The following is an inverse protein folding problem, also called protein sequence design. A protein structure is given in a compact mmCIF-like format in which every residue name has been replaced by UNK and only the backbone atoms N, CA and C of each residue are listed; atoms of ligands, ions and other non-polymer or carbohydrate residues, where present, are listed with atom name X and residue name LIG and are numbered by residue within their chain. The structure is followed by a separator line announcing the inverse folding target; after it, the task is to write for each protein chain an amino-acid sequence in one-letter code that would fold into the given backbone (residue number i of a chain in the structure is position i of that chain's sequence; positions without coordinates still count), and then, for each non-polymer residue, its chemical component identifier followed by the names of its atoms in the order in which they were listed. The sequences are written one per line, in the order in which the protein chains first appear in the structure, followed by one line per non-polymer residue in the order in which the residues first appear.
data_IF_729894765837
#
_entry.id   IF_729894765837
#
_cell.length_a   1.000
_cell.length_b   1.000
_cell.length_c   1.000
_cell.angle_alpha   90.00
_cell.angle_beta   90.00
_cell.angle_gamma   90.00
#
_symmetry.space_group_name_H-M   'P 1'
#
loop_
_entity.id
_entity.type
_entity.pdbx_description
1 polymer ?
#
# COMPACT_ATOMS: atom_id res chain seq x y z
N UNK A 1 -2.64 0.91 9.08
CA UNK A 1 -2.01 1.12 8.00
C UNK A 1 -1.78 3.12 8.24
N UNK A 2 -0.91 3.66 7.86
CA UNK A 2 -0.42 5.15 7.67
C UNK A 2 0.55 5.83 6.90
N UNK A 3 -0.43 7.05 6.66
CA UNK A 3 0.32 8.20 5.34
C UNK A 3 1.35 8.51 5.80
N UNK A 4 2.40 8.89 5.99
CA UNK A 4 3.91 9.73 6.32
C UNK A 4 4.05 10.97 5.17
N UNK A 5 5.26 11.97 5.67
CA UNK A 5 5.52 12.79 5.14
C UNK A 5 4.65 14.05 5.70
N UNK A 6 4.95 14.74 6.64
CA UNK A 6 4.17 15.99 6.99
C UNK A 6 4.23 17.11 5.59
N UNK A 7 4.79 17.27 5.10
CA UNK A 7 4.33 18.28 3.94
C UNK A 7 3.92 17.22 2.31
N UNK A 8 3.72 16.23 2.78
CA UNK A 8 3.02 15.55 1.73
C UNK A 8 1.76 14.67 1.54
N UNK A 9 0.96 16.22 1.90
CA UNK A 9 -0.57 15.73 2.51
C UNK A 9 -2.01 16.46 1.55
N UNK A 10 -1.34 17.35 0.94
CA UNK A 10 -1.78 18.11 -0.23
C UNK A 10 -2.19 17.42 -1.50
N UNK A 11 -3.38 18.04 -2.85
CA UNK A 11 -2.70 17.61 -3.81
C UNK A 11 -1.46 17.36 -4.31
N UNK A 12 -1.49 16.69 -5.76
CA UNK A 12 -0.52 16.34 -6.41
C UNK A 12 0.87 16.08 -5.42
N UNK A 13 0.82 16.00 -3.85
CA UNK A 13 1.97 15.40 -3.09
C UNK A 13 2.17 13.86 -3.24
N UNK A 14 3.23 13.60 -2.71
CA UNK A 14 3.20 12.20 -2.48
C UNK A 14 3.68 11.37 -1.31
N UNK A 15 2.74 11.06 -0.76
CA UNK A 15 3.09 10.64 0.94
C UNK A 15 3.76 9.26 0.86
N UNK A 16 4.42 8.60 1.41
CA UNK A 16 5.01 7.16 2.42
C UNK A 16 3.93 7.19 2.76
N UNK A 17 4.08 5.94 2.27
CA UNK A 17 2.92 4.77 2.91
C UNK A 17 3.41 3.28 4.34
N UNK A 18 2.77 3.22 5.32
CA UNK A 18 3.76 2.35 6.27
C UNK A 18 1.91 1.21 6.60
N UNK A 19 2.64 -0.21 5.91
CA UNK A 19 1.51 -0.85 6.50
C UNK A 19 1.59 -2.04 7.66
N UNK A 20 1.16 -2.34 8.58
CA UNK A 20 1.67 -3.27 9.24
C UNK A 20 -0.11 -4.14 9.28
N UNK A 21 0.60 -5.72 8.58
CA UNK A 21 -0.30 -6.53 8.86
C UNK A 21 -0.23 -7.72 10.81
N UNK A 22 -0.92 -7.78 11.50
CA UNK A 22 -0.39 -8.73 12.19
C UNK A 22 -1.43 -10.06 12.46
N UNK A 23 -1.27 -11.32 12.33
CA UNK A 23 -2.05 -13.20 12.99
C UNK A 23 -2.31 -13.14 14.04
N UNK A 24 -3.10 -13.17 14.60
CA UNK A 24 -2.89 -14.00 15.80
C UNK A 24 -3.30 -15.63 15.84
N UNK A 25 -2.34 -15.64 16.64
CA UNK A 25 -2.52 -17.38 16.99
C UNK A 25 -4.48 -17.68 16.96
N UNK A 26 -4.15 -18.96 16.45
CA UNK A 26 -5.26 -19.96 16.32
C UNK A 26 -6.16 -19.46 14.76
N UNK A 27 -5.89 -18.42 13.56
CA UNK A 27 -6.30 -17.83 12.59
C UNK A 27 -5.73 -18.49 11.63
N UNK A 28 -6.41 -19.00 10.56
CA UNK A 28 -5.59 -19.59 9.04
C UNK A 28 -4.89 -18.70 8.71
N UNK A 29 -4.12 -19.54 7.86
CA UNK A 29 -3.15 -18.60 7.53
C UNK A 29 -3.96 -17.87 6.38
N UNK A 30 -3.10 -16.77 5.78
CA UNK A 30 -3.87 -15.85 4.48
C UNK A 30 -3.28 -16.55 3.28
N UNK A 31 -4.69 -16.66 2.28
CA UNK A 31 -3.76 -17.14 1.25
C UNK A 31 -4.53 -16.19 0.21
N UNK A 32 -5.22 -15.03 0.68
CA UNK A 32 -5.65 -13.76 -0.60
C UNK A 32 -5.77 -12.61 0.51
N UNK A 33 -4.75 -11.43 0.28
CA UNK A 33 -5.06 -10.10 0.76
C UNK A 33 -5.21 -8.97 -0.60
N UNK A 34 -7.03 -8.43 -0.07
CA UNK A 34 -6.85 -7.45 -0.89
C UNK A 34 -7.29 -6.10 -0.35
N UNK A 35 -6.40 -5.42 -0.39
CA UNK A 35 -6.55 -3.60 -0.43
C UNK A 35 -7.03 -2.83 -1.05
N UNK A 36 -8.18 -1.92 -0.46
CA UNK A 36 -8.22 -0.53 -1.50
C UNK A 36 -8.10 0.36 -0.57
N UNK A 37 -7.19 1.35 -1.48
CA UNK A 37 -6.50 2.65 -0.88
C UNK A 37 -8.09 3.80 -0.62
N UNK A 38 -7.58 4.38 0.15
CA UNK A 38 -8.46 5.69 0.10
C UNK A 38 -8.66 6.29 -1.15
N UNK A 39 -10.16 7.14 -1.55
CA UNK A 39 -10.24 7.52 -2.87
C UNK A 39 -9.25 8.58 -2.70
N UNK A 40 -8.68 9.58 -2.06
CA UNK A 40 -7.79 10.48 -1.89
C UNK A 40 -6.26 10.01 -2.37
N UNK A 41 -6.04 8.81 -2.14
CA UNK A 41 -4.62 8.14 -2.56
C UNK A 41 -4.95 7.56 -3.66
N UNK A 42 -4.59 7.78 -5.05
CA UNK A 42 -4.16 6.82 -6.36
C UNK A 42 -2.96 6.51 -6.75
N UNK A 43 -2.84 6.10 -7.69
CA UNK A 43 -1.10 5.55 -8.44
C UNK A 43 -0.68 6.71 -9.40
N UNK A 44 0.40 7.44 -9.15
CA UNK A 44 0.61 8.38 -9.39
C UNK A 44 1.08 8.28 -10.95
N UNK A 45 0.20 9.05 -12.05
CA UNK A 45 0.09 8.84 -13.12
C UNK A 45 1.41 8.84 -14.05
N UNK A 46 2.84 9.76 -13.84
CA UNK A 46 4.39 9.56 -13.80
C UNK A 46 5.06 8.71 -13.46
N UNK A 47 5.44 8.74 -12.11
CA UNK A 47 6.15 8.09 -11.95
C UNK A 47 5.59 6.51 -12.31
N UNK A 48 4.20 6.07 -12.74
CA UNK A 48 3.98 4.48 -12.58
C UNK A 48 4.38 4.18 -13.75
N UNK A 49 4.83 5.14 -15.12
CA UNK A 49 4.56 4.73 -16.34
C UNK A 49 6.52 5.02 -16.74
N UNK A 50 7.13 5.39 -15.67
CA UNK A 50 8.80 6.06 -15.93
C UNK A 50 9.17 4.50 -16.43
N UNK A 51 10.31 4.81 -17.23
CA UNK A 51 10.54 2.66 -17.52
C UNK A 51 11.90 2.98 -16.55
N UNK A 52 12.18 3.99 -16.03
CA UNK A 52 13.05 4.11 -14.64
C UNK A 52 12.86 3.65 -13.44
N UNK A 53 11.65 3.66 -13.54
CA UNK A 53 10.81 3.49 -12.18
C UNK A 53 10.11 2.17 -11.87
N UNK A 54 9.77 1.98 -13.47
CA UNK A 54 8.88 0.53 -13.61
C UNK A 54 9.82 -0.54 -14.42
N UNK A 55 9.51 -1.91 -13.39
CA UNK A 55 10.44 -3.24 -14.03
C UNK A 55 9.74 -3.48 -15.55
N UNK A 56 10.20 -3.93 -16.14
CA UNK A 56 9.68 -4.99 -17.21
C UNK A 56 8.55 -6.31 -16.67
N UNK A 57 7.83 -6.08 -17.65
CA UNK A 57 7.06 -7.49 -17.15
C UNK A 57 7.70 -8.55 -16.96
N UNK A 58 8.31 -8.92 -17.98
CA UNK A 58 8.88 -10.56 -18.12
C UNK A 58 10.01 -10.90 -17.20
N UNK A 59 10.86 -9.49 -17.41
CA UNK A 59 11.89 -9.39 -16.16
C UNK A 59 11.26 -9.64 -14.49
N UNK A 60 10.22 -8.96 -14.32
CA UNK A 60 9.28 -8.71 -13.61
C UNK A 60 8.74 -10.45 -13.06
N UNK A 61 8.11 -10.87 -14.26
CA UNK A 61 7.97 -12.26 -14.03
C UNK A 61 8.97 -13.51 -13.46
N UNK A 62 10.30 -13.23 -13.81
CA UNK A 62 11.36 -13.71 -13.33
C UNK A 62 11.96 -13.32 -11.90
N UNK A 63 11.06 -12.15 -11.38
CA UNK A 63 12.05 -11.83 -10.78
C UNK A 63 13.44 -11.25 -10.08
N UNK A 64 13.40 -10.36 -11.49
CA UNK A 64 15.07 -9.60 -11.61
C UNK A 64 15.08 -8.40 -11.77
N UNK A 65 13.97 -7.73 -11.43
CA UNK A 65 13.38 -6.44 -10.73
C UNK A 65 14.72 -5.63 -10.54
N UNK A 66 15.58 -4.60 -10.99
CA UNK A 66 16.86 -3.75 -10.87
C UNK A 66 16.09 -2.30 -9.76
N UNK A 67 17.48 -2.05 -9.56
CA UNK A 67 17.06 -0.95 -8.07
C UNK A 67 16.09 0.21 -8.57
N UNK A 68 16.16 0.90 -9.71
CA UNK A 68 15.14 1.80 -10.57
C UNK A 68 14.13 1.62 -9.88
N UNK A 69 13.18 0.62 -10.34
CA UNK A 69 12.23 -0.23 -9.83
C UNK A 69 11.72 -0.20 -8.24
N UNK A 70 13.07 0.30 -7.37
CA UNK A 70 12.57 0.27 -5.84
C UNK A 70 11.45 1.14 -5.24
N UNK A 71 10.40 0.86 -5.22
CA UNK A 71 9.52 1.74 -4.19
C UNK A 71 9.15 1.60 -3.36
N UNK A 72 9.93 0.56 -2.22
CA UNK A 72 9.68 0.11 -0.96
C UNK A 72 10.37 -1.22 -0.57
N UNK A 73 10.11 -1.37 0.75
CA UNK A 73 10.58 -2.92 1.49
C UNK A 73 9.45 -3.32 2.16
N UNK A 74 9.89 -4.32 2.59
CA UNK A 74 9.01 -5.51 3.22
C UNK A 74 9.76 -6.29 4.19
N UNK A 75 9.20 -6.81 5.70
CA UNK A 75 9.94 -7.43 6.32
C UNK A 75 8.30 -8.31 7.07
N UNK A 76 8.98 -9.81 6.96
CA UNK A 76 8.06 -11.00 7.29
C UNK A 76 8.54 -11.62 8.71
N UNK A 77 7.56 -11.47 9.53
CA UNK A 77 7.97 -12.30 10.90
C UNK A 77 6.92 -14.01 10.80
N UNK A 78 8.08 -14.91 11.06
CA UNK A 78 7.06 -16.13 10.44
C UNK A 78 7.65 -16.81 12.28
N UNK A 79 6.57 -17.49 13.06
CA UNK A 79 7.43 -18.40 14.17
C UNK A 79 7.75 -19.83 13.78
N UNK A 80 7.80 -20.11 12.10
CA UNK A 80 8.37 -21.16 11.38
C UNK A 80 9.79 -20.95 11.32
N UNK A 81 10.67 -19.87 10.72
CA UNK A 81 11.71 -19.14 10.89
C UNK A 81 12.43 -18.16 11.83
N UNK A 82 13.69 -19.11 12.07
CA UNK A 82 14.49 -18.34 13.02
C UNK A 82 14.85 -16.58 12.85
N UNK A 83 14.58 -16.38 11.53
CA UNK A 83 14.74 -14.58 11.18
C UNK A 83 14.23 -14.54 10.49
N UNK A 84 13.25 -13.36 10.07
CA UNK A 84 12.49 -12.25 9.74
C UNK A 84 12.96 -12.71 8.13
N UNK A 85 11.85 -12.81 7.19
CA UNK A 85 12.14 -12.18 6.09
C UNK A 85 12.10 -11.03 5.47
N UNK A 86 13.59 -10.71 5.01
CA UNK A 86 13.35 -8.88 4.60
C UNK A 86 13.28 -8.87 2.91
N UNK A 87 13.09 -7.98 2.35
CA UNK A 87 13.46 -7.46 1.01
C UNK A 87 12.98 -6.45 0.50
N UNK A 88 13.23 -6.18 -0.72
CA UNK A 88 12.85 -5.20 -1.65
C UNK A 88 11.47 -5.13 -2.23
N UNK A 89 10.77 -4.15 -2.38
CA UNK A 89 8.70 -3.63 -3.25
C UNK A 89 9.31 -3.10 -4.38
N UNK A 90 8.98 -3.90 -5.75
CA UNK A 90 8.99 -3.15 -6.95
C UNK A 90 7.97 -2.89 -7.59
N UNK A 91 8.18 -1.96 -8.59
CA UNK A 91 6.97 -1.53 -8.95
C UNK A 91 6.94 -2.18 -10.65
N UNK A 92 6.05 -3.06 -11.02
CA UNK A 92 6.06 -4.44 -12.30
C UNK A 92 4.99 -3.60 -13.31
N UNK A 93 5.17 -3.21 -14.26
CA UNK A 93 4.32 -3.22 -15.25
C UNK A 93 3.42 -4.62 -15.06
N UNK A 94 1.97 -3.73 -15.54
CA UNK A 94 0.84 -4.41 -15.68
C UNK A 94 0.93 -4.76 -16.80
N UNK A 95 0.62 -5.78 -17.03
CA UNK A 95 0.36 -6.71 -18.24
C UNK A 95 -1.06 -7.95 -18.45
N UNK A 96 -1.62 -7.58 -19.12
CA UNK A 96 -3.21 -8.99 -19.62
C UNK A 96 -2.62 -9.62 -20.93
N UNK A 97 -3.21 -10.23 -21.22
CA UNK A 97 -3.29 -11.09 -22.81
C UNK A 97 -4.72 -10.59 -23.48
N UNK A 98 -4.91 -9.95 -24.46
CA UNK A 98 -6.01 -10.12 -24.87
C UNK A 98 -6.67 -11.46 -25.70
N UNK A 99 -7.71 -11.74 -25.71
CA UNK A 99 -8.03 -13.03 -26.63
C UNK A 99 -7.19 -13.39 -27.82
N UNK A 100 -6.84 -12.61 -28.16
CA UNK A 100 -5.74 -13.71 -29.37
C UNK A 100 -4.28 -13.36 -28.69
N UNK A 101 -4.35 -12.99 -27.98
CA UNK A 101 -3.05 -13.27 -27.05
C UNK A 101 -2.09 -11.94 -27.23
N UNK A 102 -2.61 -10.84 -27.66
CA UNK A 102 -2.01 -9.66 -27.41
C UNK A 102 -1.65 -9.20 -25.84
N UNK A 103 -0.43 -8.18 -26.16
CA UNK A 103 0.06 -7.57 -24.54
C UNK A 103 -0.92 -6.24 -24.47
N UNK A 104 -1.74 -6.04 -23.29
CA UNK A 104 -2.38 -5.25 -22.73
C UNK A 104 -2.12 -4.18 -22.11
N UNK A 105 -1.32 -3.37 -22.02
CA UNK A 105 -1.16 -2.28 -21.08
C UNK A 105 -2.09 -2.35 -19.53
N UNK A 106 -1.53 -2.99 -18.49
CA UNK A 106 -2.66 -1.85 -17.42
C UNK A 106 -1.98 -1.35 -16.37
N UNK A 107 -2.92 -1.16 -14.88
CA UNK A 107 -2.33 -0.67 -13.72
C UNK A 107 -0.82 -1.53 -13.36
N UNK A 108 0.14 -0.55 -13.01
CA UNK A 108 1.62 -1.76 -12.73
C UNK A 108 1.17 -2.21 -11.40
N UNK A 109 1.77 -3.75 -11.35
CA UNK A 109 1.51 -4.15 -10.15
C UNK A 109 2.77 -4.54 -9.30
N UNK A 110 2.60 -4.77 -8.34
CA UNK A 110 3.78 -4.47 -7.01
C UNK A 110 4.57 -5.85 -7.32
N UNK A 111 5.61 -6.31 -7.05
CA UNK A 111 6.67 -7.60 -6.74
C UNK A 111 6.98 -7.37 -5.31
N UNK A 112 6.80 -7.68 -4.21
CA UNK A 112 7.32 -8.09 -3.11
C UNK A 112 8.58 -9.30 -2.87
N UNK A 113 9.82 -8.76 -3.23
CA UNK A 113 10.92 -9.84 -3.09
C UNK A 113 11.17 -10.09 -1.47
N UNK A 114 10.25 -11.15 -0.34
CA UNK A 114 11.32 -11.38 0.62
C UNK A 114 12.39 -12.41 0.32
N UNK A 115 13.44 -12.20 1.30
CA UNK A 115 14.48 -12.97 0.99
C UNK A 115 15.03 -13.56 2.27
N UNK A 116 15.46 -14.40 2.50
CA UNK A 116 16.19 -15.48 4.34
C UNK A 116 16.25 -16.71 3.93
N UNK A 117 16.38 -17.36 5.37
CA UNK A 117 15.83 -18.71 5.60
C UNK A 117 15.23 -19.42 4.27
N UNK A 118 14.25 -18.66 3.37
CA UNK A 118 12.99 -19.11 2.30
C UNK A 118 13.00 -17.78 1.59
N UNK A 119 12.98 -18.13 0.39
CA UNK A 119 12.59 -17.28 -0.70
C UNK A 119 11.24 -16.88 -1.07
N UNK A 120 10.58 -16.11 -1.16
CA UNK A 120 8.98 -16.02 -1.23
C UNK A 120 9.26 -14.49 -1.88
N UNK A 121 8.24 -14.37 -3.46
CA UNK A 121 8.33 -13.39 -4.68
C UNK A 121 6.39 -13.18 -4.21
N UNK A 122 6.20 -12.33 -3.97
CA UNK A 122 4.72 -11.98 -3.63
C UNK A 122 4.08 -11.11 -4.71
N UNK A 123 3.24 -11.32 -5.56
CA UNK A 123 2.70 -10.51 -6.63
C UNK A 123 1.64 -10.17 -6.33
N UNK A 124 1.26 -8.89 -6.27
CA UNK A 124 0.23 -8.11 -5.77
C UNK A 124 -0.20 -7.04 -7.19
N UNK A 125 -1.22 -7.82 -7.35
CA UNK A 125 -1.62 -7.29 -8.70
C UNK A 125 -2.85 -5.62 -8.65
N UNK A 126 -2.63 -4.72 -9.38
CA UNK A 126 -3.37 -3.17 -8.79
C UNK A 126 -4.16 -3.30 -10.11
N UNK A 127 -5.15 -2.66 -9.66
CA UNK A 127 -6.48 -1.98 -10.85
C UNK A 127 -7.13 -0.64 -9.71
N UNK A 128 -7.91 -0.24 -10.57
CA UNK A 128 -8.26 1.04 -10.22
C UNK A 128 -9.61 0.57 -10.39
N UNK A 129 -10.90 0.33 -9.40
CA UNK A 129 -11.94 0.57 -9.49
C UNK A 129 -12.75 1.01 -8.68
N UNK A 130 -13.72 1.67 -8.91
CA UNK A 130 -14.71 2.96 -8.21
C UNK A 130 -13.85 4.03 -8.08
N UNK A 131 -13.11 4.56 -8.73
CA UNK A 131 -12.32 5.65 -8.97
C UNK A 131 -11.49 5.21 -7.15
N UNK A 132 -11.16 3.98 -6.75
CA UNK A 132 -9.58 3.66 -5.67
C UNK A 132 -9.03 2.40 -6.03
N UNK A 133 -7.75 3.01 -6.39
CA UNK A 133 -6.49 1.95 -5.93
C UNK A 133 -7.11 0.70 -5.58
N UNK A 134 -7.02 -0.40 -6.14
CA UNK A 134 -7.16 -1.64 -5.56
C UNK A 134 -5.67 -2.78 -5.48
N UNK A 135 -5.60 -3.33 -4.88
CA UNK A 135 -4.11 -4.30 -4.92
C UNK A 135 -4.58 -5.54 -4.50
N UNK A 136 -4.56 -6.77 -5.01
CA UNK A 136 -5.05 -8.10 -4.44
C UNK A 136 -3.50 -8.86 -4.89
N UNK A 137 -3.56 -9.60 -3.72
CA UNK A 137 -2.20 -10.52 -3.32
C UNK A 137 -2.87 -11.57 -3.55
N UNK A 138 -3.25 -12.82 -4.78
CA UNK A 138 -3.89 -13.81 -5.05
C UNK A 138 -3.25 -15.29 -4.16
N UNK A 139 -1.93 -15.34 -4.17
CA UNK A 139 -1.58 -16.44 -4.10
C UNK A 139 -0.04 -16.00 -3.04
N UNK A 140 -1.04 -15.79 -1.68
CA UNK A 140 0.35 -15.67 -0.53
C UNK A 140 0.05 -17.40 -0.37
N UNK A 141 1.85 -17.45 -0.17
CA UNK A 141 2.07 -18.96 0.31
C UNK A 141 1.05 -19.46 1.94
N UNK A 142 1.09 -20.75 1.80
CA UNK A 142 0.71 -21.63 3.04
C UNK A 142 1.35 -21.21 4.47
N UNK A 143 2.11 -20.24 4.58
CA UNK A 143 3.23 -20.22 5.76
C UNK A 143 2.45 -19.31 6.73
N UNK A 144 2.60 -19.86 7.51
CA UNK A 144 2.31 -18.90 9.45
C UNK A 144 2.97 -17.00 9.31
N UNK A 145 1.96 -16.76 9.22
CA UNK A 145 3.26 -14.87 9.27
C UNK A 145 2.74 -14.27 10.02
N UNK A 146 3.31 -13.97 11.92
CA UNK A 146 2.79 -13.37 12.72
C UNK A 146 2.90 -11.66 12.74
N UNK A 147 3.51 -11.57 11.54
CA UNK A 147 4.03 -10.27 11.27
C UNK A 147 4.29 -9.63 9.42
N UNK A 148 3.62 -9.01 8.90
CA UNK A 148 3.94 -8.51 8.10
C UNK A 148 4.30 -6.92 7.82
N UNK A 149 5.02 -6.30 7.68
CA UNK A 149 5.15 -4.86 7.54
C UNK A 149 6.01 -4.74 6.02
N UNK A 150 5.06 -4.07 5.72
CA UNK A 150 5.25 -3.08 4.26
C UNK A 150 5.78 -1.55 4.12
N UNK A 151 6.75 -1.11 3.54
CA UNK A 151 6.87 0.68 3.26
C UNK A 151 6.45 1.00 1.97
N UNK A 152 6.34 1.79 1.40
CA UNK A 152 6.54 1.99 0.15
C UNK A 152 6.86 3.52 -0.03
N UNK A 153 7.86 4.01 -0.39
CA UNK A 153 8.34 5.10 -0.52
C UNK A 153 7.78 6.44 -0.95
N UNK A 154 7.62 7.62 -0.74
CA UNK A 154 6.95 8.87 -0.99
C UNK A 154 8.30 10.01 -1.63
N UNK A 155 7.43 11.23 -1.88
CA UNK A 155 8.37 12.66 -2.51
C UNK A 155 8.45 12.14 -3.42
N UNK A 156 9.49 12.78 -4.60
CA UNK A 156 9.66 13.02 -5.55
C UNK A 156 9.56 11.64 -6.82
N UNK A 157 9.73 10.64 -5.89
CA UNK A 157 9.90 9.31 -7.20
C UNK A 157 8.65 7.87 -6.01
N UNK A 158 7.64 8.76 -5.87
CA UNK A 158 6.67 8.13 -5.38
C UNK A 158 5.59 7.85 -6.24
N UNK A 159 5.26 6.54 -5.79
CA UNK A 159 3.94 6.00 -6.54
C UNK A 159 2.79 6.07 -6.03
N UNK A 160 2.43 6.97 -4.95
CA UNK A 160 1.16 7.39 -4.43
C UNK A 160 0.77 8.82 -4.36
N UNK A 161 -0.24 9.37 -5.00
CA UNK A 161 -0.40 10.60 -4.82
C UNK A 161 -1.61 10.85 -4.42
N UNK A 162 -1.13 12.35 -3.64
CA UNK A 162 -2.98 12.93 -3.67
C UNK A 162 -3.39 13.65 -4.62
N UNK A 163 -4.61 13.11 -4.68
CA UNK A 163 -5.52 13.17 -5.81
C UNK A 163 -6.62 14.76 -5.27
N UNK A 164 -7.51 15.17 -6.22
CA UNK A 164 -8.34 16.11 -6.41
C UNK A 164 -9.73 15.83 -5.93
N UNK A 165 -10.73 16.30 -5.70
CA UNK A 165 -12.19 15.86 -5.41
C UNK A 165 -12.91 16.51 -6.80
N UNK A 166 -14.20 16.33 -6.63
CA UNK A 166 -15.02 17.04 -7.75
C UNK A 166 -14.56 18.60 -7.52
N UNK A 167 -14.84 18.71 -6.15
CA UNK A 167 -14.94 20.31 -5.95
C UNK A 167 -13.13 21.27 -5.56
N UNK A 168 -12.43 20.05 -6.66
CA UNK A 168 -11.13 20.70 -6.78
C UNK A 168 -9.89 20.47 -5.54
N UNK A 169 -8.66 21.14 -5.47
CA UNK A 169 -7.58 20.59 -4.46
C UNK A 169 -8.19 20.37 -3.08
N UNK A 170 -7.25 19.49 -2.06
CA UNK A 170 -7.76 18.80 -1.30
C UNK A 170 -6.19 18.56 -0.16
N UNK A 171 -6.89 18.81 0.86
CA UNK A 171 -5.84 18.15 1.49
C UNK A 171 -6.00 16.83 2.18
N UNK A 172 -5.30 15.66 2.69
CA UNK A 172 -5.93 14.52 3.16
C UNK A 172 -6.53 14.90 4.56
N UNK A 173 -5.46 15.65 5.44
CA UNK A 173 -5.65 16.12 6.67
C UNK A 173 -7.13 16.89 6.91
N UNK A 174 -7.89 17.23 6.36
CA UNK A 174 -9.25 17.92 6.33
C UNK A 174 -10.36 16.91 6.39
N UNK A 175 -10.15 15.40 5.98
CA UNK A 175 -11.09 14.63 6.04
C UNK A 175 -10.52 12.91 6.32
N UNK A 176 -11.65 12.08 7.01
CA UNK A 176 -10.96 11.10 7.65
C UNK A 176 -10.65 9.87 6.12
N UNK A 177 -9.30 9.43 6.06
CA UNK A 177 -9.12 8.86 5.49
C UNK A 177 -9.39 7.10 5.52
N UNK A 178 -10.04 6.63 4.53
CA UNK A 178 -10.51 5.23 4.74
C UNK A 178 -10.16 4.27 3.87
N UNK A 179 -9.45 2.94 3.93
CA UNK A 179 -8.99 2.21 3.29
C UNK A 179 -10.25 0.58 4.19
N UNK A 180 -10.48 0.00 2.72
CA UNK A 180 -11.34 -0.99 3.18
C UNK A 180 -10.02 -2.47 2.71
N UNK A 181 -10.32 -3.51 3.52
CA UNK A 181 -9.27 -4.49 3.47
C UNK A 181 -10.31 -5.89 3.78
N UNK A 182 -9.58 -6.97 2.71
CA UNK A 182 -10.50 -8.24 2.64
C UNK A 182 -9.51 -9.42 2.59
N UNK A 183 -9.31 -10.34 3.20
CA UNK A 183 -8.82 -11.48 3.30
C UNK A 183 -9.73 -13.07 2.86
N UNK A 184 -8.98 -13.81 2.60
CA UNK A 184 -9.25 -15.13 2.69
C UNK A 184 -7.95 -16.17 3.13
N UNK A 185 -8.61 -16.74 3.98
CA UNK A 185 -7.82 -17.62 4.34
C UNK A 185 -7.58 -19.16 3.44
N UNK A 186 -6.81 -19.97 3.66
CA UNK A 186 -6.52 -21.32 2.49
C UNK A 186 -7.99 -22.08 2.94
N UNK A 187 -8.29 -22.03 4.18
CA UNK A 187 -9.24 -22.54 4.90
C UNK A 187 -10.61 -22.29 4.16
N UNK A 188 -10.96 -21.43 3.19
CA UNK A 188 -11.78 -20.90 2.34
C UNK A 188 -12.45 -19.27 3.40
N UNK A 189 -12.12 -19.47 4.97
CA UNK A 189 -13.13 -18.59 5.38
C UNK A 189 -12.67 -16.79 5.13
N UNK A 190 -13.60 -16.04 5.39
CA UNK A 190 -13.08 -14.47 4.68
C UNK A 190 -13.59 -13.66 6.28
N UNK A 191 -12.53 -12.36 5.99
CA UNK A 191 -12.53 -11.98 6.73
C UNK A 191 -12.34 -10.27 6.03
N UNK A 192 -13.23 -9.16 6.57
CA UNK A 192 -13.46 -7.94 5.67
C UNK A 192 -12.78 -6.83 7.13
N UNK A 193 -11.76 -5.88 6.80
CA UNK A 193 -12.25 -4.74 7.59
C UNK A 193 -12.07 -3.48 6.87
N UNK A 194 -13.09 -2.39 7.49
CA UNK A 194 -12.90 -0.38 7.18
C UNK A 194 -11.77 -0.29 7.93
N UNK A 195 -10.94 0.23 8.01
CA UNK A 195 -9.52 1.10 8.64
C UNK A 195 -9.49 2.12 7.98
N UNK A 196 -9.68 3.22 9.16
CA UNK A 196 -9.32 4.70 9.28
C UNK A 196 -7.60 4.80 9.18
N UNK A 197 -7.37 5.17 8.00
CA UNK A 197 -6.13 5.41 7.56
C UNK A 197 -5.25 6.91 8.48
N UNK A 198 -3.98 6.16 9.17
CA UNK A 198 -3.56 7.51 10.00
C UNK A 198 -2.82 8.01 8.98
N UNK A 199 -3.11 9.86 8.90
CA UNK A 199 -2.21 10.54 8.75
C UNK A 199 -1.17 11.42 9.07
N UNK A 200 -0.29 12.36 8.46
CA UNK A 200 0.76 12.64 9.11
C UNK A 200 0.05 14.30 9.82
N UNK A 201 -0.61 14.35 9.88
CA UNK A 201 -1.34 15.94 10.08
C UNK A 201 -0.90 16.51 11.39
N UNK A 202 -0.60 17.44 11.46
CA UNK A 202 -0.25 18.10 12.90
C UNK A 202 -1.92 17.62 13.77
N UNK A 203 -1.92 16.80 15.07
CA UNK A 203 -3.42 17.10 16.22
C UNK A 203 -3.60 18.25 16.35
N UNK A 204 -4.84 18.72 16.28
CA UNK A 204 -5.21 20.02 16.12
C UNK A 204 -4.96 20.21 17.38
N UNK A 205 -4.63 21.27 18.19
CA UNK A 205 -4.31 21.79 19.37
C UNK A 205 -5.40 22.04 20.15
N UNK A 206 -6.08 21.17 20.80
CA UNK A 206 -6.97 21.51 21.99
C UNK A 206 -6.86 22.70 22.98
N UNK A 207 -6.97 24.20 21.80
CA UNK A 207 -6.97 24.89 22.76
C UNK A 207 -8.39 25.46 23.66
N UNK A 208 -7.77 24.73 24.69
CA UNK A 208 -8.93 25.07 25.90
C UNK A 208 -9.55 26.58 25.99
N UNK A 209 -10.53 26.85 25.46
CA UNK A 209 -11.06 28.32 25.77
C UNK A 209 -11.50 28.19 27.19
N UNK A 210 -10.67 28.67 28.28
CA UNK A 210 -10.51 29.01 29.41
C UNK A 210 -10.39 30.49 30.02
N UNK A 211 -11.53 31.33 30.78
CA UNK A 211 -11.02 32.55 31.24
C UNK A 211 -11.78 33.63 30.19
N UNK A 212 -13.02 33.54 30.44
CA UNK A 212 -13.44 35.35 30.80
C UNK A 212 -14.73 35.07 31.57
N UNK A 213 -14.68 34.68 32.61
CA UNK A 213 -15.63 34.77 33.62
C UNK A 213 -15.17 35.34 35.02
N UNK A 214 -15.36 36.88 35.46
CA UNK A 214 -15.28 37.09 36.89
C UNK A 214 -13.98 38.03 37.39
N UNK A 215 -14.37 39.34 36.87
CA UNK A 215 -14.28 40.44 37.84
C UNK A 215 -14.92 41.71 37.54
N UNK A 216 -15.68 41.74 38.21
CA UNK A 216 -16.19 42.79 39.12
C UNK A 216 -15.42 44.75 38.85
N UNK A 217 -16.50 45.16 38.47
CA UNK A 217 -16.75 46.79 38.20
C UNK A 217 -18.14 46.85 38.89
#
# INVERSE_FOLDING_TARGET
MRLLGKRQTSTGKHPALRTVLTQPDGQANIGLARVVMPRSIVLDPENSVDPELVCDYDTGQRGECGEGSVIGKARAVSPLLKKPLTGKVHLVQGIRFGPTGNRIRTTPSILVKLRGEVDIDLYGRTTVHAGRLVTVFKNVPDARVKRFALRIKGGSKGILVVTGSRQGNIDICDGRQTANLAFKGHNGKKASYRRTVRTPCAKASKTRKANRAGSRG
#
